data_IF_671496388481
#
_entry.id   IF_671496388481
#
_cell.length_a   1.000
_cell.length_b   1.000
_cell.length_c   1.000
_cell.angle_alpha   90.00
_cell.angle_beta   90.00
_cell.angle_gamma   90.00
#
_symmetry.space_group_name_H-M   'P 1'
#
loop_
_entity.id
_entity.type
_entity.pdbx_description
1 polymer ?
#
# COMPACT_ATOMS: atom_id res chain seq x y z
N UNK A 1 1.83 -26.07 9.47
CA UNK A 1 1.59 -24.75 9.83
C UNK A 1 0.36 -24.51 9.45
N UNK A 2 -1.32 -24.71 9.68
CA UNK A 2 -2.24 -24.37 8.74
C UNK A 2 -2.26 -22.92 9.52
N UNK A 3 -1.88 -21.90 8.68
CA UNK A 3 -2.49 -20.57 8.52
C UNK A 3 -3.58 -19.88 9.34
N UNK A 4 -4.42 -19.45 10.16
CA UNK A 4 -5.36 -18.94 10.34
C UNK A 4 -6.19 -18.60 9.27
N UNK A 5 -7.13 -19.21 8.58
CA UNK A 5 -7.60 -18.90 7.75
C UNK A 5 -8.66 -17.54 7.47
N UNK A 6 -8.77 -17.53 9.02
CA UNK A 6 -10.00 -16.24 9.69
C UNK A 6 -9.32 -14.74 9.23
N UNK A 7 -7.73 -15.11 9.77
CA UNK A 7 -6.67 -13.64 9.22
C UNK A 7 -6.74 -13.14 7.93
N UNK A 8 -6.49 -14.39 6.56
CA UNK A 8 -6.27 -13.83 5.23
C UNK A 8 -7.99 -13.39 4.91
N UNK A 9 -9.12 -13.96 5.77
CA UNK A 9 -10.25 -13.50 5.27
C UNK A 9 -10.30 -11.61 5.85
N UNK A 10 -10.22 -11.81 6.72
CA UNK A 10 -10.33 -10.25 7.67
C UNK A 10 -9.82 -9.13 6.50
N UNK A 11 -8.28 -9.92 6.46
CA UNK A 11 -7.55 -8.76 5.67
C UNK A 11 -7.76 -8.51 4.39
N UNK A 12 -8.73 -9.27 3.33
CA UNK A 12 -9.42 -9.37 2.56
C UNK A 12 -10.28 -8.37 2.42
N UNK A 13 -11.52 -8.50 3.24
CA UNK A 13 -12.63 -7.96 3.76
C UNK A 13 -11.99 -6.62 3.95
N UNK A 14 -11.18 -6.50 4.99
CA UNK A 14 -10.54 -4.74 5.10
C UNK A 14 -10.01 -4.22 3.87
N UNK A 15 -9.30 -5.12 2.98
CA UNK A 15 -8.60 -4.59 1.88
C UNK A 15 -9.97 -3.23 0.80
N UNK A 16 -11.29 -4.50 0.98
CA UNK A 16 -12.48 -4.26 -0.24
C UNK A 16 -12.86 -3.51 0.23
N UNK A 17 -13.45 -2.59 2.23
CA UNK A 17 -14.19 -1.86 2.67
C UNK A 17 -15.31 -1.20 2.02
N UNK A 18 -14.18 -0.42 1.02
CA UNK A 18 -15.53 0.83 0.52
C UNK A 18 -16.56 0.13 -0.48
N UNK A 19 -16.91 -1.23 -0.69
CA UNK A 19 -17.43 -1.87 -1.41
C UNK A 19 -18.59 -2.51 -0.47
N UNK A 20 -17.91 -2.61 0.85
CA UNK A 20 -18.81 -3.72 1.55
C UNK A 20 -19.58 -2.86 2.68
N UNK A 21 -19.95 -0.92 2.88
CA UNK A 21 -20.00 -0.36 3.72
C UNK A 21 -20.50 -0.77 5.23
N UNK A 22 -21.63 -1.17 6.24
CA UNK A 22 -21.61 -1.53 7.16
C UNK A 22 -21.50 -3.23 7.38
N UNK A 23 -21.30 -4.18 6.60
CA UNK A 23 -21.12 -5.64 6.83
C UNK A 23 -19.78 -5.80 7.66
N UNK A 24 -19.03 -4.64 7.78
CA UNK A 24 -17.64 -4.60 8.76
C UNK A 24 -17.77 -4.42 9.92
N UNK A 25 -16.68 -5.25 10.82
CA UNK A 25 -16.40 -4.67 12.12
C UNK A 25 -15.35 -3.75 12.24
N UNK A 26 -15.33 -2.71 12.37
CA UNK A 26 -14.62 -1.69 12.16
C UNK A 26 -13.37 -1.56 12.95
N UNK A 27 -13.50 -2.21 14.34
CA UNK A 27 -12.51 -2.70 14.66
C UNK A 27 -11.18 -3.03 14.49
N UNK A 28 -11.66 -4.50 14.22
CA UNK A 28 -10.82 -5.16 12.53
C UNK A 28 -10.20 -4.54 11.93
N UNK A 29 -10.86 -3.75 11.31
CA UNK A 29 -10.37 -2.93 10.05
C UNK A 29 -9.17 -2.01 10.40
N UNK A 30 -9.14 -1.36 12.24
CA UNK A 30 -8.54 -0.70 12.56
C UNK A 30 -6.94 -1.24 12.80
N UNK A 31 -7.00 -2.52 12.97
CA UNK A 31 -5.37 -3.21 13.16
C UNK A 31 -5.02 -3.30 11.78
N UNK A 32 -5.14 -3.03 10.56
CA UNK A 32 -4.62 -2.78 9.98
C UNK A 32 -4.02 -1.34 8.95
N UNK A 33 -4.36 -0.75 9.82
CA UNK A 33 -3.94 0.63 9.66
C UNK A 33 -2.00 0.96 9.31
N UNK A 34 -1.46 1.40 8.35
CA UNK A 34 0.26 1.36 8.16
C UNK A 34 -0.19 2.63 9.22
N UNK A 35 2.03 2.93 9.52
CA UNK A 35 2.55 3.17 9.92
C UNK A 35 2.11 5.09 9.14
N UNK A 36 2.02 5.06 7.88
CA UNK A 36 1.98 5.84 6.64
C UNK A 36 0.68 6.28 6.89
N UNK A 37 -0.74 5.97 8.10
CA UNK A 37 -1.89 6.79 8.52
C UNK A 37 -2.38 5.93 7.16
N UNK A 38 -2.16 4.96 6.14
CA UNK A 38 -3.25 4.64 4.92
C UNK A 38 -3.78 2.65 5.82
N UNK A 39 -4.52 2.33 5.00
CA UNK A 39 -4.77 0.88 5.28
C UNK A 39 -4.56 0.37 3.88
N UNK A 40 -3.36 -0.66 4.24
CA UNK A 40 -2.86 -1.28 2.66
C UNK A 40 -2.29 -0.23 2.02
N UNK A 41 -2.13 0.55 1.67
CA UNK A 41 -1.13 1.74 0.64
C UNK A 41 -2.53 1.96 -0.02
N UNK A 42 -4.32 1.96 0.10
CA UNK A 42 -4.85 1.76 -0.57
C UNK A 42 -5.67 3.03 -0.17
N UNK A 43 -5.53 4.32 -1.16
CA UNK A 43 -6.60 5.62 -1.02
C UNK A 43 -8.06 5.15 -0.88
N UNK A 44 -8.69 4.36 -2.13
CA UNK A 44 -10.51 3.73 -1.97
C UNK A 44 -10.60 3.76 0.00
N UNK A 45 -9.67 2.60 0.22
CA UNK A 45 -10.25 1.78 1.52
C UNK A 45 -9.78 3.15 2.61
N UNK A 46 -8.33 3.37 2.57
CA UNK A 46 -8.54 5.07 3.78
C UNK A 46 -9.55 5.95 3.15
N UNK A 47 -9.86 6.18 2.84
CA UNK A 47 -10.91 7.38 2.21
C UNK A 47 -12.26 6.75 3.00
N UNK A 48 -12.85 5.19 2.65
CA UNK A 48 -14.06 4.37 3.37
C UNK A 48 -13.12 4.75 4.52
N UNK A 49 -12.54 4.65 5.37
CA UNK A 49 -12.17 4.20 6.86
C UNK A 49 -12.50 5.86 7.18
N UNK A 50 -11.67 6.95 6.23
CA UNK A 50 -11.92 8.13 7.09
C UNK A 50 -13.63 8.82 6.97
N UNK A 51 -14.47 8.30 6.26
CA UNK A 51 -15.39 8.59 6.25
C UNK A 51 -16.59 8.29 7.49
N UNK A 52 -16.09 7.07 7.95
CA UNK A 52 -17.02 5.86 8.62
C UNK A 52 -16.67 6.63 9.87
N UNK A 53 -15.07 6.71 10.40
CA UNK A 53 -14.51 6.96 12.03
C UNK A 53 -13.49 8.25 12.36
N UNK A 54 -13.69 9.10 11.08
CA UNK A 54 -13.16 10.06 11.11
C UNK A 54 -11.35 10.30 11.75
N UNK A 55 -10.98 8.94 11.24
CA UNK A 55 -9.61 9.19 11.59
C UNK A 55 -8.14 9.98 11.23
N UNK A 56 -7.74 10.28 12.39
CA UNK A 56 -6.71 11.69 11.58
C UNK A 56 -5.71 11.78 11.04
N UNK A 57 -5.37 9.87 11.02
CA UNK A 57 -3.92 9.71 10.56
C UNK A 57 -4.29 8.92 9.27
N UNK A 58 -5.46 8.89 8.64
CA UNK A 58 -5.94 8.62 7.22
C UNK A 58 -5.95 9.49 6.60
N UNK A 59 -6.81 10.44 7.52
CA UNK A 59 -7.30 12.24 6.81
C UNK A 59 -5.19 12.89 6.15
N UNK A 60 -4.69 12.79 6.92
CA UNK A 60 -2.87 12.74 6.92
C UNK A 60 -2.77 12.05 5.41
N UNK A 61 -2.76 10.82 5.78
CA UNK A 61 -2.73 10.24 4.09
C UNK A 61 -2.87 10.42 3.14
N UNK A 62 -4.14 10.77 3.14
CA UNK A 62 -5.17 11.31 1.83
C UNK A 62 -4.77 12.60 1.59
N UNK A 63 -5.11 13.86 2.24
CA UNK A 63 -3.99 15.14 2.43
C UNK A 63 -2.70 15.09 1.81
N UNK A 64 -1.56 14.52 2.23
CA UNK A 64 -0.73 14.06 1.10
C UNK A 64 -0.56 13.46 0.00
N UNK A 65 -1.49 12.96 -0.34
CA UNK A 65 -1.71 12.14 -1.67
C UNK A 65 -2.20 13.55 -2.90
N UNK A 66 -3.21 14.16 -2.24
CA UNK A 66 -3.65 15.26 -3.05
C UNK A 66 -2.70 16.15 -2.98
N UNK A 67 -2.10 16.61 -2.26
CA UNK A 67 -1.08 17.46 -1.81
C UNK A 67 -0.15 17.18 -2.85
N UNK A 68 0.33 15.65 -3.23
CA UNK A 68 1.11 15.49 -4.52
C UNK A 68 0.80 15.08 -5.65
N UNK A 69 -0.32 14.90 -5.96
CA UNK A 69 -1.13 14.23 -7.65
C UNK A 69 -2.13 15.28 -7.83
N UNK A 70 -2.48 16.38 -6.85
CA UNK A 70 -3.64 17.17 -7.46
C UNK A 70 -5.13 16.57 -7.55
N UNK A 71 -5.83 17.09 -8.31
CA UNK A 71 -6.88 16.48 -8.14
C UNK A 71 -7.63 14.64 -8.46
N UNK A 72 -6.63 14.00 -8.03
CA UNK A 72 -6.36 12.56 -8.66
C UNK A 72 -5.61 11.65 -8.00
N UNK A 73 -5.69 10.42 -7.16
CA UNK A 73 -4.98 9.53 -7.67
C UNK A 73 -4.82 8.30 -7.63
N UNK A 74 -3.48 7.99 -7.00
CA UNK A 74 -3.46 6.24 -7.74
C UNK A 74 -3.76 5.11 -7.14
N UNK A 75 -4.30 3.97 -7.32
CA UNK A 75 -5.33 2.98 -6.71
C UNK A 75 -3.94 2.30 -5.05
N UNK A 76 -2.60 2.82 -5.58
CA UNK A 76 -1.91 2.05 -4.32
C UNK A 76 -0.79 3.37 -4.14
N UNK A 77 -0.18 3.71 -2.61
CA UNK A 77 1.18 4.78 -2.62
C UNK A 77 1.35 4.28 -1.32
N UNK A 78 3.09 4.55 -1.07
CA UNK A 78 4.02 4.44 -1.81
C UNK A 78 3.92 3.27 -2.69
N UNK A 79 4.80 3.17 -4.13
CA UNK A 79 4.80 2.24 -4.70
C UNK A 79 6.40 1.79 -5.33
N UNK A 80 7.25 2.84 -4.32
CA UNK A 80 9.01 3.10 -4.98
C UNK A 80 9.19 1.93 -4.50
N UNK A 81 9.22 1.40 -3.50
CA UNK A 81 10.04 0.05 -3.59
C UNK A 81 9.90 -0.98 -4.26
N UNK A 82 8.37 -1.52 -4.45
CA UNK A 82 7.66 -2.62 -5.79
C UNK A 82 8.17 -2.09 -7.17
N UNK A 83 8.33 -0.88 -7.44
CA UNK A 83 8.53 -0.48 -8.55
C UNK A 83 10.66 -0.60 -8.95
N UNK A 84 10.68 0.01 -7.84
CA UNK A 84 12.50 -0.31 -8.01
C UNK A 84 12.52 -1.94 -8.16
N UNK A 85 12.13 -2.71 -7.39
CA UNK A 85 12.63 -3.88 -7.11
C UNK A 85 12.03 -4.44 -8.46
N UNK A 86 10.85 -4.59 -9.26
CA UNK A 86 10.35 -4.70 -11.07
C UNK A 86 11.56 -4.25 -11.76
N UNK A 87 11.88 -3.00 -11.52
CA UNK A 87 12.82 -3.04 -12.63
C UNK A 87 13.88 -3.57 -12.59
N UNK A 88 14.73 -4.26 -11.42
CA UNK A 88 15.79 -4.54 -11.46
C UNK A 88 15.32 -6.65 -11.73
N UNK A 89 14.51 -6.65 -11.58
CA UNK A 89 14.03 -7.94 -12.01
C UNK A 89 13.32 -7.87 -13.73
N UNK A 90 12.82 -6.69 -14.25
CA UNK A 90 12.67 -6.56 -15.54
C UNK A 90 14.47 -6.10 -16.42
N UNK A 91 15.59 -5.82 -15.83
CA UNK A 91 16.69 -5.47 -16.01
C UNK A 91 17.67 -6.71 -16.45
N UNK A 92 17.21 -7.70 -15.23
CA UNK A 92 18.02 -9.18 -15.50
C UNK A 92 17.33 -10.23 -15.98
N UNK A 93 15.83 -10.22 -16.61
CA UNK A 93 15.17 -10.83 -17.11
C UNK A 93 15.42 -10.56 -18.77
N UNK A 94 15.81 -9.02 -19.27
CA UNK A 94 15.94 -8.75 -20.31
C UNK A 94 17.46 -9.02 -21.06
N UNK A 95 18.35 -9.61 -19.88
CA UNK A 95 19.90 -9.90 -19.83
C UNK A 95 21.01 -8.42 -19.96
N UNK A 96 20.31 -7.30 -19.73
CA UNK A 96 20.82 -6.40 -20.01
C UNK A 96 21.85 -5.45 -18.79
N UNK A 97 21.02 -6.13 -17.71
CA UNK A 97 21.66 -5.29 -16.16
C UNK A 97 23.16 -5.56 -16.14
N UNK A 98 23.90 -5.51 -16.84
CA UNK A 98 25.68 -5.31 -17.19
C UNK A 98 25.75 -4.18 -17.08
N UNK A 99 24.54 -3.47 -18.17
CA UNK A 99 24.42 -1.85 -18.26
C UNK A 99 24.25 -1.05 -17.05
N UNK A 100 23.38 -1.49 -15.69
CA UNK A 100 23.26 -0.80 -14.73
C UNK A 100 23.85 -1.29 -13.81
N UNK A 101 24.65 -2.06 -13.30
CA UNK A 101 25.09 -2.49 -12.33
C UNK A 101 25.66 -1.74 -10.99
N UNK A 102 25.63 0.02 -11.32
CA UNK A 102 25.59 0.74 -10.38
C UNK A 102 24.63 0.86 -9.40
N UNK A 103 23.45 1.62 -10.70
CA UNK A 103 22.04 1.84 -9.88
C UNK A 103 21.05 0.57 -9.83
N UNK A 104 21.37 -1.14 -10.26
CA UNK A 104 20.94 -1.95 -9.47
C UNK A 104 21.33 -2.21 -7.85
N UNK A 105 22.47 -1.83 -7.49
CA UNK A 105 23.20 -2.08 -6.28
C UNK A 105 22.77 -1.06 -5.14
N UNK A 106 22.44 0.51 -6.24
CA UNK A 106 22.04 1.34 -5.56
C UNK A 106 20.86 1.18 -5.23
N UNK A 107 19.85 0.55 -6.06
CA UNK A 107 18.14 -0.13 -5.38
C UNK A 107 18.38 -0.73 -4.41
N UNK A 108 19.15 -2.16 -4.55
CA UNK A 108 19.29 -3.00 -3.44
C UNK A 108 19.82 -2.66 -2.29
N UNK A 109 20.56 -1.57 -2.04
CA UNK A 109 21.14 -1.23 -0.94
C UNK A 109 19.71 -0.20 -0.18
N UNK A 110 18.78 0.81 -1.13
CA UNK A 110 18.07 1.52 -0.60
C UNK A 110 16.87 0.42 -0.26
N UNK A 111 16.45 -0.97 -0.87
CA UNK A 111 15.45 -1.73 -0.66
C UNK A 111 15.96 -2.98 0.77
N UNK A 112 16.80 -3.45 0.72
CA UNK A 112 17.25 -3.88 2.11
C UNK A 112 18.15 -3.11 3.18
N UNK A 113 16.15 -3.35 3.88
CA UNK A 113 16.32 -2.86 4.90
C UNK A 113 15.47 -3.63 6.23
#
# INVERSE_FOLDING_TARGET
EAGDHSYGRKAYMAYVTEGLGNLLEWDEIMMFQRKNGSFFNCPSTTAATLVNHYNDKALQYLNCLVSKFGSAVPTVYPLNIYCQLSWVDALEKMGISQYFVSEIKSILDTTYV
#
